data_IF_454946427954
#
_entry.id   IF_454946427954
#
_cell.length_a   1.000
_cell.length_b   1.000
_cell.length_c   1.000
_cell.angle_alpha   90.00
_cell.angle_beta   90.00
_cell.angle_gamma   90.00
#
_symmetry.space_group_name_H-M   'P 1'
#
loop_
_entity.id
_entity.type
_entity.pdbx_description
1 polymer ?
#
# COMPACT_ATOMS: atom_id res chain seq x y z
N UNK A 1 9.48 -26.23 -37.16
CA UNK A 1 9.64 -25.50 -36.22
C UNK A 1 8.32 -24.21 -36.59
N UNK A 2 7.80 -23.83 -37.33
CA UNK A 2 6.96 -22.46 -38.03
C UNK A 2 5.28 -23.55 -37.20
N UNK A 3 5.14 -24.70 -37.60
CA UNK A 3 3.76 -25.37 -37.45
C UNK A 3 3.09 -25.50 -35.61
N UNK A 4 4.08 -25.74 -35.06
CA UNK A 4 3.75 -25.51 -33.55
C UNK A 4 3.86 -23.79 -33.38
N UNK A 5 4.36 -22.71 -33.58
CA UNK A 5 3.77 -21.41 -33.35
C UNK A 5 2.44 -21.12 -34.02
N UNK A 6 2.40 -22.02 -35.26
CA UNK A 6 0.60 -21.53 -35.85
C UNK A 6 -0.40 -21.86 -34.82
N UNK A 7 -0.12 -23.67 -34.89
CA UNK A 7 -1.06 -23.93 -33.02
C UNK A 7 -1.26 -23.23 -32.07
N UNK A 8 0.15 -22.51 -31.70
CA UNK A 8 0.08 -21.45 -30.38
C UNK A 8 -0.82 -20.36 -30.73
N UNK A 9 -0.70 -19.48 -31.49
CA UNK A 9 -1.17 -18.55 -31.83
C UNK A 9 -2.79 -18.56 -32.59
N UNK A 10 -2.85 -19.67 -32.97
CA UNK A 10 -4.28 -20.43 -33.68
C UNK A 10 -5.05 -20.26 -32.08
N UNK A 11 -4.52 -21.40 -30.76
CA UNK A 11 -5.02 -21.60 -29.97
C UNK A 11 -5.31 -20.47 -28.99
N UNK A 12 -4.46 -19.39 -29.31
CA UNK A 12 -4.59 -17.92 -28.34
C UNK A 12 -5.41 -17.20 -29.14
N UNK A 13 -5.71 -17.37 -30.39
CA UNK A 13 -6.82 -16.68 -31.24
C UNK A 13 -8.54 -17.51 -30.46
N UNK A 14 -8.52 -18.76 -30.41
CA UNK A 14 -9.58 -19.65 -30.22
C UNK A 14 -9.67 -19.03 -28.84
N UNK A 15 -9.19 -19.16 -27.94
CA UNK A 15 -9.11 -18.53 -26.27
C UNK A 15 -9.38 -17.04 -26.23
N UNK A 16 -9.22 -16.17 -27.10
CA UNK A 16 -9.93 -15.01 -27.53
C UNK A 16 -10.96 -14.56 -27.56
N UNK A 17 -11.38 -15.62 -28.85
CA UNK A 17 -12.92 -15.81 -29.14
C UNK A 17 -14.01 -16.86 -28.36
N UNK A 18 -13.18 -17.38 -27.27
CA UNK A 18 -13.93 -17.99 -26.13
C UNK A 18 -14.84 -16.92 -25.40
N UNK A 19 -15.71 -16.73 -25.27
CA UNK A 19 -16.27 -15.45 -24.15
C UNK A 19 -16.21 -15.65 -23.09
N UNK A 20 -15.86 -14.30 -22.23
CA UNK A 20 -15.31 -14.56 -20.79
C UNK A 20 -15.66 -15.60 -19.80
N UNK A 21 -14.87 -16.17 -19.35
CA UNK A 21 -14.90 -17.21 -18.30
C UNK A 21 -15.69 -16.73 -17.18
N UNK A 22 -16.30 -15.62 -16.86
CA UNK A 22 -16.59 -15.15 -15.82
C UNK A 22 -17.87 -14.38 -16.73
N UNK A 23 -19.16 -14.41 -16.63
CA UNK A 23 -20.38 -13.43 -16.84
C UNK A 23 -20.56 -13.16 -15.35
N UNK A 24 -20.88 -11.45 -15.55
CA UNK A 24 -21.60 -10.99 -14.40
C UNK A 24 -22.96 -10.13 -14.92
N UNK A 25 -23.91 -10.20 -14.11
CA UNK A 25 -24.84 -9.43 -14.19
C UNK A 25 -25.59 -8.39 -13.42
N UNK A 26 -26.15 -7.40 -14.16
CA UNK A 26 -26.01 -6.03 -12.99
C UNK A 26 -27.83 -6.05 -12.65
N UNK A 27 -28.24 -5.87 -11.54
CA UNK A 27 -29.32 -5.03 -11.55
C UNK A 27 -29.82 -4.05 -12.13
N UNK A 28 -31.26 -3.73 -12.35
CA UNK A 28 -31.83 -2.69 -13.08
C UNK A 28 -30.90 -0.88 -12.12
N UNK A 29 -31.02 -1.08 -11.40
CA UNK A 29 -30.42 0.28 -10.26
C UNK A 29 -28.59 0.17 -10.37
N UNK A 30 -27.76 -0.72 -11.30
CA UNK A 30 -26.67 -1.67 -10.88
C UNK A 30 -26.46 -1.32 -9.58
N UNK A 31 -27.08 -1.43 -8.29
CA UNK A 31 -26.19 -1.39 -6.82
C UNK A 31 -26.37 -3.08 -6.41
N UNK A 32 -26.46 -3.88 -7.61
CA UNK A 32 -26.42 -5.62 -6.93
C UNK A 32 -25.25 -5.82 -8.51
N UNK A 33 -24.24 -6.35 -7.91
CA UNK A 33 -23.84 -7.67 -9.40
C UNK A 33 -23.85 -8.84 -8.53
N UNK A 34 -24.13 -9.60 -10.09
CA UNK A 34 -24.56 -11.24 -9.70
C UNK A 34 -23.52 -11.83 -10.87
N UNK A 35 -23.32 -13.07 -9.93
CA UNK A 35 -22.42 -14.06 -10.99
C UNK A 35 -22.88 -15.71 -10.33
N UNK A 36 -22.95 -16.41 -11.41
CA UNK A 36 -23.84 -17.68 -10.95
C UNK A 36 -25.16 -18.29 -10.13
N UNK A 37 -24.64 -18.46 -8.76
CA UNK A 37 -25.98 -18.44 -7.88
C UNK A 37 -25.80 -17.39 -6.70
N UNK A 38 -24.64 -16.61 -7.18
CA UNK A 38 -24.56 -15.44 -5.54
C UNK A 38 -24.60 -14.07 -6.30
N UNK A 39 -24.50 -13.25 -5.23
CA UNK A 39 -24.88 -11.60 -5.26
C UNK A 39 -24.07 -11.07 -4.25
N UNK A 40 -23.76 -9.98 -5.07
CA UNK A 40 -23.01 -8.93 -3.75
C UNK A 40 -24.00 -7.39 -4.03
N UNK A 41 -23.93 -6.54 -3.51
CA UNK A 41 -24.30 -5.21 -3.14
C UNK A 41 -23.14 -4.51 -3.03
N UNK A 42 -23.43 -3.15 -3.99
CA UNK A 42 -22.04 -2.19 -3.61
C UNK A 42 -22.17 -2.10 -2.14
N UNK A 43 -23.30 -1.94 -1.31
CA UNK A 43 -23.21 -1.52 -0.12
C UNK A 43 -22.05 -2.99 0.52
N UNK A 44 -22.52 -4.18 0.69
CA UNK A 44 -21.76 -5.35 0.76
C UNK A 44 -20.07 -4.60 0.77
N UNK A 45 -20.21 -4.80 -0.98
CA UNK A 45 -18.56 -4.87 -1.69
C UNK A 45 -17.60 -3.70 -0.57
N UNK A 46 -18.60 -2.59 -0.72
CA UNK A 46 -17.89 -0.95 0.44
C UNK A 46 -17.38 -1.90 1.78
N UNK A 47 -18.56 -2.25 2.15
CA UNK A 47 -18.34 -3.20 3.49
C UNK A 47 -17.12 -3.83 4.29
N UNK A 48 -16.42 -4.81 3.04
CA UNK A 48 -15.56 -5.72 2.89
C UNK A 48 -14.59 -4.60 3.77
N UNK A 49 -13.93 -3.23 3.04
CA UNK A 49 -12.66 -2.60 2.89
C UNK A 49 -13.16 -1.96 4.14
N UNK A 50 -14.21 -1.40 4.41
CA UNK A 50 -14.57 -0.46 6.12
C UNK A 50 -14.32 -1.34 7.28
N UNK A 51 -15.23 -3.29 7.02
CA UNK A 51 -14.64 -3.67 8.29
C UNK A 51 -13.59 -4.21 8.64
N UNK A 52 -12.75 -3.99 7.58
CA UNK A 52 -11.38 -4.59 7.76
C UNK A 52 -10.46 -3.54 8.03
N UNK A 53 -10.72 -2.40 7.96
CA UNK A 53 -10.33 -1.50 9.04
C UNK A 53 -10.38 -1.07 9.95
N UNK A 54 -12.51 -1.34 10.55
CA UNK A 54 -12.36 -1.04 11.62
C UNK A 54 -11.83 -2.49 12.16
N UNK A 55 -11.61 -3.78 12.22
CA UNK A 55 -11.11 -4.91 12.45
C UNK A 55 -9.34 -4.46 12.94
N UNK A 56 -8.75 -3.82 11.67
CA UNK A 56 -7.50 -3.30 11.94
C UNK A 56 -6.85 -2.40 12.83
N UNK A 57 -7.79 -0.92 12.96
CA UNK A 57 -7.67 -0.22 13.81
C UNK A 57 -7.69 0.25 15.33
N UNK A 58 -8.46 -0.66 16.30
CA UNK A 58 -8.49 -1.32 17.35
C UNK A 58 -7.51 -2.31 17.93
N UNK A 59 -7.02 -3.35 17.02
CA UNK A 59 -5.79 -4.43 17.29
C UNK A 59 -4.21 -3.55 17.08
N UNK A 60 -4.56 -2.43 15.77
CA UNK A 60 -3.33 -1.64 15.62
C UNK A 60 -2.91 -0.59 17.48
N UNK A 61 -4.07 -0.40 17.64
CA UNK A 61 -4.10 0.29 18.93
C UNK A 61 -3.72 -0.36 19.99
N UNK A 62 -3.76 -1.54 20.33
CA UNK A 62 -3.54 -2.72 21.31
C UNK A 62 -2.17 -3.03 21.41
N UNK A 63 -2.13 -3.27 19.78
CA UNK A 63 -0.58 -4.07 19.18
C UNK A 63 0.56 -2.76 19.97
N UNK A 64 0.11 -1.55 19.73
CA UNK A 64 0.41 0.26 20.03
C UNK A 64 1.00 0.27 21.66
N UNK A 65 -0.03 -0.53 22.30
CA UNK A 65 0.09 -0.16 23.76
C UNK A 65 -0.96 1.28 23.83
N UNK A 66 -1.52 1.64 23.08
CA UNK A 66 -2.08 3.17 23.03
C UNK A 66 -1.52 3.64 22.99
N UNK A 67 -0.21 3.95 21.86
CA UNK A 67 0.56 4.98 21.83
C UNK A 67 0.27 5.12 20.33
N UNK A 68 0.27 6.38 19.97
CA UNK A 68 0.04 7.38 18.32
C UNK A 68 0.86 7.92 18.02
N UNK A 69 2.14 7.44 17.79
CA UNK A 69 3.39 9.02 17.21
C UNK A 69 2.56 9.13 16.24
N UNK A 70 3.34 10.76 15.87
CA UNK A 70 3.14 11.49 14.71
C UNK A 70 3.22 10.90 13.57
N UNK A 71 2.13 10.47 12.59
CA UNK A 71 2.02 9.69 11.44
C UNK A 71 2.57 11.16 10.29
N UNK A 72 3.48 11.18 9.59
CA UNK A 72 3.64 11.80 8.64
C UNK A 72 4.78 11.56 7.87
N UNK A 73 4.01 11.56 6.13
CA UNK A 73 4.90 10.78 5.64
C UNK A 73 5.91 11.92 4.56
N UNK A 74 5.72 13.16 5.21
CA UNK A 74 5.90 14.68 4.08
C UNK A 74 7.60 14.64 4.33
N UNK A 75 8.33 14.11 5.47
CA UNK A 75 9.37 13.90 5.70
C UNK A 75 10.44 12.22 5.19
N UNK A 76 9.45 11.61 4.93
CA UNK A 76 10.21 10.13 4.81
C UNK A 76 10.86 10.50 3.44
N UNK A 77 11.63 10.18 3.57
CA UNK A 77 13.05 9.48 2.26
C UNK A 77 12.53 8.02 1.67
N UNK A 78 12.32 8.01 0.47
CA UNK A 78 11.96 6.63 0.04
C UNK A 78 12.54 6.72 -1.41
N UNK A 79 13.64 6.05 -1.61
CA UNK A 79 14.63 5.98 -3.53
C UNK A 79 13.80 4.55 -3.89
N UNK A 80 12.93 4.72 -4.77
CA UNK A 80 12.13 3.68 -5.68
C UNK A 80 13.33 3.33 -6.35
N UNK A 81 14.14 3.80 -7.04
CA UNK A 81 15.46 3.22 -8.27
C UNK A 81 16.07 1.88 -7.07
N UNK A 82 16.59 2.13 -5.74
CA UNK A 82 17.14 1.15 -4.88
C UNK A 82 16.32 -0.66 -5.23
N UNK A 83 17.12 -1.09 -5.78
CA UNK A 83 17.00 -2.96 -5.89
C UNK A 83 17.94 -3.15 -4.68
N UNK A 84 18.39 -2.68 -4.14
CA UNK A 84 19.32 -3.64 -2.97
C UNK A 84 18.47 -4.06 -2.16
N UNK A 85 18.74 -5.74 -1.89
CA UNK A 85 18.10 -6.34 -0.69
C UNK A 85 18.18 -5.67 0.36
N UNK A 86 16.85 -5.97 1.04
CA UNK A 86 16.48 -5.50 2.35
C UNK A 86 16.43 -4.16 2.57
N UNK A 87 16.92 -3.04 1.42
CA UNK A 87 16.25 -1.93 1.20
C UNK A 87 15.31 -1.71 1.51
N UNK A 88 14.31 -0.61 2.40
CA UNK A 88 13.02 0.25 2.46
C UNK A 88 12.96 1.22 2.94
N UNK A 89 12.10 2.33 3.01
CA UNK A 89 12.32 3.50 3.61
C UNK A 89 12.09 3.28 5.11
N UNK A 90 12.14 1.99 5.83
CA UNK A 90 12.59 1.83 6.86
C UNK A 90 13.66 1.85 7.61
N UNK A 91 14.27 0.99 6.87
CA UNK A 91 15.71 0.84 7.01
C UNK A 91 16.68 2.03 6.09
N UNK A 92 16.31 3.21 5.90
CA UNK A 92 16.85 3.89 5.18
C UNK A 92 17.29 4.88 6.76
N UNK A 93 18.58 5.42 6.34
CA UNK A 93 19.12 5.56 7.64
C UNK A 93 18.77 6.99 7.95
N UNK A 94 18.10 7.96 6.58
CA UNK A 94 17.83 9.58 6.51
C UNK A 94 16.50 9.56 7.42
N UNK A 95 15.86 8.53 7.66
CA UNK A 95 14.73 8.68 8.46
C UNK A 95 14.24 8.25 9.94
N UNK A 96 15.45 7.44 10.19
CA UNK A 96 15.81 7.63 11.83
C UNK A 96 14.78 6.34 12.33
N UNK A 97 14.60 5.31 11.34
CA UNK A 97 13.27 5.12 11.77
C UNK A 97 13.45 3.23 12.38
N UNK A 98 14.18 2.78 12.08
CA UNK A 98 14.80 1.32 12.30
C UNK A 98 14.50 1.38 13.72
N UNK A 99 14.89 2.36 14.79
CA UNK A 99 14.73 1.78 16.60
C UNK A 99 13.88 2.44 16.83
N UNK A 100 12.93 3.02 15.92
CA UNK A 100 11.44 3.14 16.51
C UNK A 100 10.78 2.86 17.70
N UNK A 101 11.17 1.47 16.98
CA UNK A 101 10.33 -0.06 17.88
C UNK A 101 10.81 -0.24 19.00
N UNK A 102 11.69 0.14 19.41
CA UNK A 102 12.37 0.15 20.91
C UNK A 102 11.23 1.09 21.98
N UNK A 103 10.58 2.39 21.54
CA UNK A 103 10.13 2.85 22.40
C UNK A 103 8.41 2.09 22.56
N UNK A 104 8.25 1.30 21.53
CA UNK A 104 6.91 0.57 22.11
C UNK A 104 7.48 -0.54 22.69
N UNK A 105 8.60 -1.36 22.53
CA UNK A 105 9.29 -2.16 23.32
C UNK A 105 9.24 -1.61 24.99
N UNK A 106 9.68 -0.50 25.09
CA UNK A 106 9.72 0.13 26.55
C UNK A 106 8.22 0.51 26.92
N UNK A 107 7.64 0.58 26.28
CA UNK A 107 6.01 0.87 26.91
C UNK A 107 5.69 -0.76 27.46
N UNK A 108 5.65 -1.47 26.16
CA UNK A 108 5.13 -2.88 26.28
C UNK A 108 5.58 -3.62 27.74
N UNK A 109 7.01 -2.94 28.14
CA UNK A 109 7.89 -3.72 29.14
C UNK A 109 7.13 -2.93 30.83
N UNK A 110 6.40 -1.61 30.78
CA UNK A 110 6.01 -0.79 31.64
C UNK A 110 4.69 -0.19 31.58
N UNK A 111 3.59 -1.09 31.05
CA UNK A 111 2.54 -1.17 31.00
C UNK A 111 2.13 -2.21 32.23
N UNK A 112 1.02 -1.75 33.30
CA UNK A 112 0.93 -2.17 34.70
C UNK A 112 -0.26 -3.21 34.00
N UNK A 113 -1.03 -3.09 32.99
CA UNK A 113 -2.38 -3.90 32.70
C UNK A 113 -1.87 -4.99 31.71
N UNK A 114 -1.19 -4.78 30.80
CA UNK A 114 -0.93 -5.85 29.63
C UNK A 114 0.51 -6.31 29.43
N UNK A 115 1.44 -5.50 30.27
CA UNK A 115 2.40 -5.31 30.16
C UNK A 115 3.64 -7.10 30.28
N UNK A 116 4.66 -6.75 29.23
CA UNK A 116 5.52 -7.98 28.62
C UNK A 116 6.48 -8.65 29.15
N UNK A 117 6.74 -7.53 30.70
CA UNK A 117 7.78 -8.27 31.55
C UNK A 117 7.50 -8.21 33.08
N UNK A 118 7.72 -9.12 33.55
CA UNK A 118 7.80 -9.50 35.23
C UNK A 118 8.97 -8.87 36.18
N UNK A 119 8.89 -8.95 37.23
CA UNK A 119 10.09 -7.90 37.51
C UNK A 119 11.45 -8.61 37.19
N UNK A 120 11.71 -9.73 36.94
CA UNK A 120 13.18 -10.55 36.33
C UNK A 120 12.77 -11.13 35.04
N UNK A 121 11.87 -11.14 34.31
CA UNK A 121 11.70 -11.93 33.13
C UNK A 121 10.71 -11.31 32.08
N UNK A 122 10.70 -12.38 30.65
CA UNK A 122 9.55 -11.66 30.45
C UNK A 122 8.37 -12.77 30.55
N UNK A 123 6.76 -12.14 30.63
CA UNK A 123 5.67 -13.00 30.91
C UNK A 123 5.71 -13.48 29.79
N UNK A 124 6.19 -14.79 30.05
CA UNK A 124 5.64 -16.12 28.71
C UNK A 124 3.99 -16.07 27.79
N UNK A 125 3.18 -16.05 28.60
CA UNK A 125 2.08 -16.18 28.40
C UNK A 125 1.42 -14.47 27.17
N UNK A 126 2.12 -13.37 28.29
CA UNK A 126 1.74 -12.23 27.25
C UNK A 126 2.74 -11.97 26.68
N UNK A 127 3.68 -12.58 26.44
CA UNK A 127 4.65 -12.16 25.17
C UNK A 127 3.60 -13.21 23.81
N UNK A 128 3.23 -14.26 24.26
CA UNK A 128 2.46 -15.19 23.29
C UNK A 128 1.12 -14.28 22.48
N UNK A 129 0.28 -14.03 24.05
CA UNK A 129 -0.91 -13.33 23.39
C UNK A 129 -0.05 -11.91 22.44
N UNK A 130 0.42 -11.26 23.15
CA UNK A 130 1.12 -10.16 21.85
C UNK A 130 1.25 -10.60 20.10
N UNK A 131 2.23 -11.82 20.06
CA UNK A 131 2.23 -12.67 19.11
C UNK A 131 1.12 -13.19 18.24
N UNK A 132 0.24 -13.57 19.03
CA UNK A 132 -1.21 -14.03 18.49
C UNK A 132 -1.96 -13.01 17.70
N UNK A 133 -1.65 -11.68 18.50
CA UNK A 133 -2.56 -10.28 17.87
C UNK A 133 -1.30 -10.11 16.40
N UNK A 134 -0.28 -10.28 16.62
CA UNK A 134 0.69 -9.96 15.84
C UNK A 134 0.32 -10.58 14.20
N UNK A 135 -0.02 -12.23 14.42
CA UNK A 135 -0.53 -12.67 13.26
C UNK A 135 -1.75 -12.16 12.95
N UNK A 136 -2.92 -12.00 13.80
CA UNK A 136 -3.59 -11.76 13.24
C UNK A 136 -3.68 -10.60 12.91
N UNK A 137 -2.71 -9.32 13.10
CA UNK A 137 -2.80 -7.70 12.35
C UNK A 137 -1.44 -8.30 11.24
N UNK A 138 -0.92 -9.07 11.05
CA UNK A 138 -0.22 -9.25 9.57
C UNK A 138 -1.46 -9.74 8.76
N UNK A 139 -2.52 -10.92 8.61
CA UNK A 139 -3.49 -11.10 7.88
C UNK A 139 -4.47 -9.79 7.46
N UNK A 140 -4.80 -8.83 8.66
CA UNK A 140 -5.74 -7.69 8.37
C UNK A 140 -4.92 -6.70 7.61
N UNK A 141 -3.73 -6.27 7.19
CA UNK A 141 -2.70 -5.31 6.93
C UNK A 141 -2.74 -6.33 5.36
N UNK A 142 -1.95 -7.53 5.18
CA UNK A 142 -2.33 -8.04 4.11
C UNK A 142 -3.67 -8.07 3.42
N UNK A 143 -5.04 -8.37 3.95
CA UNK A 143 -5.81 -7.58 3.49
C UNK A 143 -6.26 -6.38 3.15
N UNK A 144 -5.65 -5.11 3.97
CA UNK A 144 -5.56 -4.05 3.18
C UNK A 144 -5.03 -3.98 2.16
N UNK A 145 -3.76 -4.42 1.81
CA UNK A 145 -2.57 -4.17 0.83
C UNK A 145 -3.62 -5.22 -0.20
N UNK A 146 -4.49 -5.95 -0.12
CA UNK A 146 -5.16 -6.51 -1.35
C UNK A 146 -6.67 -6.05 -1.71
N UNK A 147 -7.31 -5.92 -0.85
CA UNK A 147 -8.35 -4.89 -0.80
C UNK A 147 -8.31 -4.11 -1.56
N UNK A 148 -7.16 -3.04 -0.93
CA UNK A 148 -6.93 -1.77 -1.87
C UNK A 148 -6.44 -2.02 -3.60
N UNK A 149 -6.27 -3.54 -3.86
CA UNK A 149 -5.47 -3.78 -5.18
C UNK A 149 -6.17 -5.06 -5.75
N UNK A 150 -6.38 -4.82 -7.01
CA UNK A 150 -6.94 -5.82 -7.88
C UNK A 150 -5.94 -6.31 -8.51
N UNK A 151 -4.91 -7.53 -8.14
CA UNK A 151 -4.14 -8.04 -8.77
C UNK A 151 -2.72 -8.80 -8.05
N UNK A 152 -2.16 -9.73 -7.72
CA UNK A 152 -1.04 -10.42 -7.43
C UNK A 152 -0.01 -10.16 -7.91
N UNK A 153 1.56 -9.73 -7.28
CA UNK A 153 2.80 -10.31 -7.38
C UNK A 153 4.04 -9.46 -7.21
N UNK A 154 4.50 -9.07 -6.13
CA UNK A 154 6.43 -8.84 -6.28
C UNK A 154 7.11 -7.89 -6.88
N UNK A 155 8.06 -6.93 -6.30
CA UNK A 155 9.44 -7.04 -5.88
C UNK A 155 10.19 -5.96 -5.32
N UNK A 156 9.03 -5.24 -5.11
CA UNK A 156 9.30 -3.77 -4.35
C UNK A 156 7.77 -3.89 -3.46
N UNK A 157 7.29 -4.53 -2.23
CA UNK A 157 6.39 -4.27 -1.81
C UNK A 157 5.18 -2.72 -1.67
N UNK A 158 6.45 -2.12 -1.13
CA UNK A 158 6.05 -0.87 -1.00
C UNK A 158 6.82 -0.11 -0.72
N UNK A 159 5.93 1.45 -1.16
CA UNK A 159 7.23 2.34 -0.83
C UNK A 159 5.87 3.56 -0.43
N UNK A 160 7.02 4.81 -0.13
CA UNK A 160 6.58 6.22 0.00
C UNK A 160 6.89 7.36 -1.37
N UNK A 161 5.84 7.79 -1.53
CA UNK A 161 5.51 8.57 -2.46
C UNK A 161 4.82 9.59 -2.39
N UNK A 162 5.11 10.56 -2.60
CA UNK A 162 4.02 11.91 -2.51
C UNK A 162 3.52 12.19 -1.33
N UNK A 163 4.21 11.89 -0.22
CA UNK A 163 3.41 12.02 0.85
C UNK A 163 2.33 10.77 1.47
N UNK A 164 2.24 9.47 0.22
CA UNK A 164 1.61 8.85 0.57
C UNK A 164 2.37 7.26 0.81
N UNK A 165 1.79 6.40 0.77
CA UNK A 165 1.97 4.90 1.10
C UNK A 165 1.33 4.63 -0.02
N UNK A 166 2.28 3.56 -0.88
CA UNK A 166 2.07 2.57 -1.66
C UNK A 166 1.94 1.41 -2.65
N UNK A 167 1.65 0.67 -2.65
CA UNK A 167 2.17 -0.83 -3.11
C UNK A 167 2.57 -0.52 -4.53
N UNK A 168 3.73 -1.70 -4.64
CA UNK A 168 4.64 -1.63 -5.97
C UNK A 168 4.52 -3.02 -6.58
N UNK A 169 4.16 -3.73 -7.51
CA UNK A 169 3.62 -4.77 -8.12
C UNK A 169 4.27 -4.80 -9.93
N UNK A 170 5.12 -5.75 -9.43
CA UNK A 170 5.66 -6.28 -10.88
C UNK A 170 5.00 -7.66 -11.68
N UNK A 171 4.34 -7.61 -13.11
CA UNK A 171 3.59 -8.71 -13.21
C UNK A 171 4.55 -9.28 -13.95
N UNK A 172 5.48 -10.11 -14.03
CA UNK A 172 6.24 -11.16 -14.50
C UNK A 172 5.47 -11.67 -15.91
N UNK A 173 4.14 -11.91 -15.98
CA UNK A 173 3.03 -12.82 -16.72
C UNK A 173 3.24 -11.79 -17.88
N UNK A 174 2.69 -10.67 -18.33
CA UNK A 174 2.98 -9.28 -19.40
C UNK A 174 4.60 -9.96 -19.97
N UNK A 175 5.52 -10.29 -19.55
CA UNK A 175 7.23 -10.38 -20.10
C UNK A 175 7.08 -11.50 -20.85
N UNK A 176 6.41 -12.36 -21.35
CA UNK A 176 6.48 -13.83 -21.39
C UNK A 176 5.11 -13.66 -23.07
N UNK A 177 4.51 -12.26 -22.94
CA UNK A 177 3.75 -12.23 -23.91
C UNK A 177 4.07 -10.70 -24.82
N UNK A 178 4.12 -9.84 -24.01
CA UNK A 178 4.91 -8.51 -24.49
C UNK A 178 6.80 -8.18 -24.47
N UNK A 179 7.45 -8.97 -23.87
CA UNK A 179 8.40 -8.56 -23.15
C UNK A 179 8.94 -7.67 -22.61
N UNK A 180 7.44 -7.05 -22.17
CA UNK A 180 8.20 -5.34 -21.05
C UNK A 180 7.25 -6.12 -19.67
N UNK A 181 7.95 -5.72 -18.51
CA UNK A 181 7.75 -6.19 -17.17
C UNK A 181 6.19 -4.80 -16.72
N UNK A 182 4.97 -5.12 -16.78
CA UNK A 182 4.16 -3.95 -16.37
C UNK A 182 4.57 -4.07 -14.88
N UNK A 183 4.65 -3.03 -14.79
CA UNK A 183 4.78 -2.27 -13.02
C UNK A 183 3.61 -1.69 -12.77
N UNK A 184 3.13 -1.98 -11.49
CA UNK A 184 1.69 -1.53 -11.05
C UNK A 184 1.56 -1.01 -9.93
N UNK A 185 1.04 0.39 -9.46
CA UNK A 185 1.61 0.78 -8.69
C UNK A 185 0.18 1.29 -7.60
N UNK A 186 -0.38 1.53 -6.79
CA UNK A 186 -1.57 1.40 -6.13
C UNK A 186 -1.00 1.96 -4.49
N UNK A 187 -2.13 3.51 -4.50
CA UNK A 187 -1.88 4.14 -3.32
C UNK A 187 -3.00 3.67 -2.18
N UNK A 188 -2.36 3.58 -1.05
CA UNK A 188 -3.23 3.63 0.20
C UNK A 188 -4.19 4.40 0.30
N UNK A 189 -5.42 4.28 1.31
CA UNK A 189 -6.00 5.46 1.57
C UNK A 189 -5.01 5.84 2.73
N UNK A 190 -5.62 7.22 3.84
CA UNK A 190 -4.45 7.45 4.69
C UNK A 190 -4.59 6.81 5.62
N UNK A 191 -6.12 5.86 6.27
CA UNK A 191 -6.30 5.04 7.22
C UNK A 191 -5.39 3.91 7.02
N UNK A 192 -5.68 3.12 5.85
CA UNK A 192 -4.32 2.18 5.37
C UNK A 192 -3.12 2.25 5.06
N UNK A 193 -2.64 3.41 5.16
CA UNK A 193 -1.45 4.06 5.17
C UNK A 193 -0.74 4.09 6.33
N UNK A 194 -1.77 4.76 6.98
CA UNK A 194 -1.17 4.79 8.66
C UNK A 194 -0.84 3.13 9.42
N UNK A 195 -2.07 2.50 9.39
CA UNK A 195 -2.00 1.23 9.84
C UNK A 195 -0.78 0.36 9.40
N UNK A 196 -0.47 0.60 7.80
CA UNK A 196 0.56 0.01 7.40
C UNK A 196 2.05 0.40 7.81
N UNK A 197 1.79 1.75 8.33
CA UNK A 197 3.17 2.60 8.72
C UNK A 197 3.71 1.77 9.70
N UNK A 198 2.19 1.88 11.08
CA UNK A 198 2.83 1.41 12.01
C UNK A 198 2.73 0.23 12.34
N UNK A 199 2.76 -0.73 11.88
CA UNK A 199 2.89 -2.05 11.22
C UNK A 199 4.07 -2.36 10.68
N UNK A 200 5.09 -1.48 10.16
CA UNK A 200 6.19 -1.72 9.41
C UNK A 200 7.28 -1.09 10.23
N UNK A 201 7.03 -0.17 11.28
CA UNK A 201 7.87 0.45 11.70
C UNK A 201 7.87 0.07 13.34
N UNK A 202 7.01 -0.25 13.48
CA UNK A 202 6.85 -0.34 15.19
C UNK A 202 6.61 -2.33 15.53
N UNK A 203 5.57 -2.50 14.82
CA UNK A 203 4.83 -3.52 15.46
C UNK A 203 5.76 -4.95 14.82
N UNK A 204 5.99 -4.62 13.66
CA UNK A 204 7.06 -5.80 13.19
C UNK A 204 8.08 -6.09 13.91
N UNK A 205 9.10 -5.21 13.78
CA UNK A 205 10.39 -4.96 14.47
C UNK A 205 10.01 -5.56 15.84
N UNK A 206 9.15 -5.22 16.56
CA UNK A 206 8.97 -5.42 17.84
C UNK A 206 8.67 -6.88 18.37
N UNK A 207 7.59 -7.39 17.28
CA UNK A 207 7.27 -8.90 17.08
C UNK A 207 8.90 -9.72 16.69
N UNK A 208 9.24 -9.42 15.73
CA UNK A 208 10.93 -9.79 15.27
C UNK A 208 11.78 -10.23 16.49
N UNK A 209 12.05 -8.96 17.15
CA UNK A 209 12.67 -8.72 18.77
C UNK A 209 12.11 -9.64 19.43
N UNK A 210 10.69 -9.90 19.84
CA UNK A 210 10.36 -10.87 20.49
C UNK A 210 10.09 -12.33 20.52
N UNK A 211 10.25 -12.86 19.02
CA UNK A 211 11.00 -14.11 18.61
C UNK A 211 11.83 -14.55 18.82
N UNK A 212 13.11 -13.45 18.34
CA UNK A 212 14.33 -13.67 18.82
C UNK A 212 14.65 -13.78 20.07
N UNK A 213 14.29 -13.02 21.12
CA UNK A 213 14.32 -12.63 22.59
C UNK A 213 13.84 -13.53 23.46
N UNK A 214 12.60 -14.45 23.26
CA UNK A 214 11.70 -15.09 24.17
C UNK A 214 11.58 -16.72 23.65
N UNK A 215 11.93 -16.97 22.46
CA UNK A 215 11.49 -17.89 21.36
C UNK A 215 12.76 -18.44 20.77
N UNK A 216 13.68 -17.90 20.63
CA UNK A 216 15.04 -17.98 19.88
C UNK A 216 15.13 -17.92 18.61
N UNK A 217 13.97 -17.82 17.97
CA UNK A 217 13.80 -17.77 16.44
C UNK A 217 14.17 -16.46 15.51
N UNK A 218 14.49 -16.81 14.56
CA UNK A 218 14.99 -15.36 14.14
C UNK A 218 14.02 -15.54 12.77
N UNK A 219 12.87 -14.63 12.34
CA UNK A 219 12.25 -14.37 11.75
C UNK A 219 11.97 -13.33 10.98
N UNK A 220 13.55 -12.33 10.89
CA UNK A 220 13.73 -11.40 9.73
C UNK A 220 13.55 -11.99 8.21
N UNK A 221 13.17 -11.39 7.63
CA UNK A 221 12.37 -11.16 6.39
C UNK A 221 12.20 -10.26 5.35
N UNK A 222 13.24 -10.04 4.50
CA UNK A 222 13.34 -9.17 3.41
C UNK A 222 11.94 -9.11 2.70
N UNK A 223 10.65 -10.46 2.80
CA UNK A 223 9.67 -10.14 2.43
C UNK A 223 8.46 -9.84 3.09
N UNK A 224 7.70 -8.61 2.70
CA UNK A 224 6.71 -8.09 3.15
C UNK A 224 5.68 -9.02 3.97
N UNK A 225 5.28 -9.78 3.62
CA UNK A 225 4.43 -11.38 4.67
C UNK A 225 4.90 -12.39 4.52
N UNK A 226 5.51 -13.04 5.32
CA UNK A 226 5.71 -14.50 5.36
C UNK A 226 5.33 -14.91 6.78
N UNK A 227 5.32 -16.47 7.06
CA UNK A 227 5.29 -17.30 8.32
C UNK A 227 6.68 -17.15 9.23
N UNK A 228 6.11 -16.91 10.20
CA UNK A 228 7.44 -16.90 11.39
C UNK A 228 8.04 -18.47 11.06
N UNK A 229 7.63 -19.22 10.83
CA UNK A 229 8.08 -20.90 10.54
C UNK A 229 8.98 -20.93 9.34
N UNK A 230 8.59 -20.21 8.73
CA UNK A 230 9.50 -19.94 7.32
C UNK A 230 9.59 -18.43 6.56
N UNK A 231 10.18 -18.14 7.41
CA UNK A 231 10.24 -16.26 7.05
C UNK A 231 11.08 -16.36 5.61
N UNK A 232 11.93 -16.66 5.08
CA UNK A 232 12.63 -16.68 4.09
C UNK A 232 11.97 -17.08 2.67
N UNK A 233 10.44 -17.81 2.91
CA UNK A 233 9.15 -17.74 1.97
C UNK A 233 8.00 -16.97 1.85
N UNK A 234 8.15 -17.06 0.28
CA UNK A 234 6.80 -16.04 0.12
C UNK A 234 5.34 -17.03 1.17
N UNK A 235 4.32 -16.08 1.26
CA UNK A 235 3.01 -16.91 1.89
C UNK A 235 2.42 -17.53 0.58
N UNK A 236 1.53 -18.84 0.93
CA UNK A 236 1.21 -19.22 -0.33
C UNK A 236 -0.14 -18.34 -0.71
N UNK A 237 -0.24 -18.50 -2.06
CA UNK A 237 -1.49 -17.80 -2.69
C UNK A 237 -2.70 -17.95 -1.97
N UNK A 238 -2.58 -19.51 -1.35
CA UNK A 238 -4.09 -19.77 -0.72
C UNK A 238 -4.11 -19.58 0.97
N UNK A 239 -3.12 -18.94 1.02
CA UNK A 239 -3.45 -18.26 2.39
C UNK A 239 -4.16 -17.05 2.80
N UNK A 240 -4.36 -15.91 1.90
CA UNK A 240 -4.36 -14.79 1.32
C UNK A 240 -5.57 -14.81 1.03
N UNK A 241 -6.38 -16.16 -0.21
CA UNK A 241 -7.65 -16.89 -0.11
C UNK A 241 -8.47 -17.07 0.91
N UNK A 242 -8.00 -18.00 1.96
CA UNK A 242 -8.58 -18.62 3.33
C UNK A 242 -8.88 -17.29 3.95
N UNK A 243 -7.77 -16.61 4.09
CA UNK A 243 -8.15 -15.04 4.79
C UNK A 243 -9.35 -14.22 3.98
N UNK A 244 -9.24 -14.28 3.36
CA UNK A 244 -10.36 -12.84 2.72
C UNK A 244 -11.65 -14.11 2.90
N UNK A 245 -11.81 -15.46 2.56
CA UNK A 245 -13.11 -16.23 2.51
C UNK A 245 -13.13 -16.22 3.87
N UNK A 246 -12.49 -16.38 4.83
CA UNK A 246 -12.81 -16.14 6.35
C UNK A 246 -13.62 -14.96 6.69
N UNK A 247 -13.15 -13.50 6.37
CA UNK A 247 -13.30 -12.57 6.79
C UNK A 247 -14.49 -11.93 6.13
N UNK A 248 -14.59 -12.34 4.73
CA UNK A 248 -16.07 -12.12 3.90
C UNK A 248 -17.06 -12.91 4.46
N UNK A 249 -16.60 -14.29 4.79
CA UNK A 249 -18.13 -15.14 5.57
C UNK A 249 -18.48 -14.60 6.89
N UNK A 250 -17.64 -14.24 7.82
CA UNK A 250 -17.82 -13.21 8.94
C UNK A 250 -19.03 -11.87 8.86
N UNK A 251 -17.97 -11.06 7.88
CA UNK A 251 -19.12 -9.82 7.60
C UNK A 251 -20.02 -9.56 6.48
N UNK A 252 -20.35 -10.86 5.99
CA UNK A 252 -21.07 -10.80 5.00
C UNK A 252 -22.00 -11.76 4.61
N UNK A 253 -21.83 -13.46 5.48
CA UNK A 253 -22.10 -14.43 5.32
C UNK A 253 -21.89 -15.81 3.75
N UNK A 254 -20.88 -14.54 3.43
CA UNK A 254 -21.00 -15.84 2.09
C UNK A 254 -19.31 -15.58 1.62
N UNK A 255 -18.42 -16.65 1.66
CA UNK A 255 -17.64 -16.37 0.95
C UNK A 255 -16.82 -15.92 -0.40
N UNK A 256 -16.17 -14.84 -0.07
CA UNK A 256 -15.81 -14.64 -1.61
C UNK A 256 -14.27 -14.83 -1.91
N UNK A 257 -13.85 -15.86 -2.82
CA UNK A 257 -12.21 -16.13 -2.83
C UNK A 257 -11.37 -14.88 -3.80
N UNK A 258 -10.24 -14.90 -3.67
CA UNK A 258 -9.31 -13.79 -4.51
C UNK A 258 -9.47 -13.49 -5.54
N UNK A 259 -9.77 -15.14 -6.28
CA UNK A 259 -10.48 -15.05 -7.76
C UNK A 259 -11.31 -14.48 -8.03
N UNK A 260 -12.66 -14.67 -7.25
CA UNK A 260 -13.96 -14.04 -7.20
C UNK A 260 -13.81 -12.62 -7.25
N UNK A 261 -13.55 -12.07 -5.91
CA UNK A 261 -13.35 -10.48 -5.77
C UNK A 261 -12.56 -9.93 -6.74
N UNK A 262 -11.48 -10.16 -7.00
CA UNK A 262 -10.77 -9.63 -8.37
C UNK A 262 -11.99 -9.42 -9.86
N UNK A 263 -12.54 -10.84 -9.64
CA UNK A 263 -13.77 -10.44 -11.30
C UNK A 263 -14.55 -9.47 -10.94
N UNK A 264 -14.84 -9.59 -9.51
CA UNK A 264 -16.23 -8.35 -9.39
C UNK A 264 -15.98 -6.85 -9.20
N UNK A 265 -14.46 -6.71 -8.67
CA UNK A 265 -14.05 -5.80 -8.77
C UNK A 265 -13.09 -5.11 -10.18
N UNK A 266 -13.15 -5.66 -11.27
CA UNK A 266 -13.16 -5.57 -12.75
C UNK A 266 -14.55 -5.16 -13.17
N UNK A 267 -15.64 -5.74 -12.93
CA UNK A 267 -17.20 -5.60 -13.10
C UNK A 267 -17.32 -4.46 -12.84
N UNK A 268 -16.97 -3.85 -11.30
CA UNK A 268 -17.11 -2.79 -10.72
C UNK A 268 -16.32 -1.18 -11.02
N UNK A 269 -15.23 -1.97 -11.40
CA UNK A 269 -14.76 -0.90 -12.04
C UNK A 269 -15.87 0.05 -13.61
N UNK A 270 -15.75 -0.89 -14.41
CA UNK A 270 -15.71 -1.00 -15.73
C UNK A 270 -17.97 -0.31 -15.53
N UNK A 271 -18.80 -0.31 -14.41
CA UNK A 271 -19.77 0.07 -14.36
C UNK A 271 -19.37 1.14 -13.45
N UNK A 272 -18.95 1.65 -11.93
CA UNK A 272 -19.02 2.13 -11.22
C UNK A 272 -17.93 3.63 -11.40
N UNK A 273 -16.79 3.00 -11.12
CA UNK A 273 -15.94 3.43 -11.00
C UNK A 273 -15.56 4.40 -12.54
N UNK A 274 -15.11 3.50 -13.82
CA UNK A 274 -15.25 4.40 -15.17
C UNK A 274 -16.24 5.62 -15.39
N UNK A 275 -17.84 4.98 -14.91
CA UNK A 275 -18.42 6.39 -15.26
C UNK A 275 -18.19 7.56 -14.15
N UNK A 276 -17.44 7.35 -13.28
CA UNK A 276 -17.05 8.40 -12.28
C UNK A 276 -16.02 9.24 -12.84
N UNK A 277 -15.49 8.85 -13.94
CA UNK A 277 -14.19 8.97 -14.34
C UNK A 277 -14.25 9.56 -15.74
N UNK A 278 -13.94 10.83 -16.25
CA UNK A 278 -13.07 11.24 -17.08
C UNK A 278 -12.12 10.66 -17.48
N UNK A 279 -11.56 9.73 -18.50
CA UNK A 279 -10.36 9.11 -18.71
C UNK A 279 -9.38 10.38 -18.91
N UNK A 280 -8.16 10.84 -17.99
CA UNK A 280 -6.98 11.44 -18.30
C UNK A 280 -6.59 11.73 -19.29
N UNK A 281 -6.60 11.83 -20.95
CA UNK A 281 -5.63 11.48 -21.77
C UNK A 281 -3.96 12.43 -21.43
N UNK A 282 -3.49 11.70 -20.46
CA UNK A 282 -2.12 12.25 -19.90
C UNK A 282 -1.43 12.90 -21.37
N UNK A 283 -1.57 12.30 -22.39
CA UNK A 283 -0.95 13.16 -23.63
C UNK A 283 -1.48 13.47 -24.23
N UNK A 284 -2.73 14.30 -23.86
CA UNK A 284 -3.31 15.51 -24.96
C UNK A 284 -2.59 16.51 -24.76
N UNK A 285 -1.97 17.34 -26.08
CA UNK A 285 -1.72 18.35 -26.54
C UNK A 285 -2.67 19.23 -27.62
N UNK A 286 -3.97 18.78 -27.91
CA UNK A 286 -4.68 18.95 -28.31
C UNK A 286 -5.81 19.79 -28.36
N UNK A 287 -6.90 19.03 -27.24
CA UNK A 287 -7.63 19.62 -26.82
C UNK A 287 -7.59 20.77 -25.88
N UNK A 288 -9.09 21.53 -25.70
CA UNK A 288 -9.41 22.40 -25.01
C UNK A 288 -9.02 22.34 -23.36
N UNK A 289 -9.47 20.85 -23.51
CA UNK A 289 -8.66 20.09 -21.70
C UNK A 289 -7.21 20.00 -21.63
N UNK A 290 -6.80 19.97 -22.51
CA UNK A 290 -4.67 19.76 -22.45
C UNK A 290 -4.71 20.56 -21.35
N UNK A 291 -3.88 19.74 -20.58
CA UNK A 291 -2.42 20.44 -19.23
C UNK A 291 -1.99 21.45 -19.83
N UNK A 292 -2.25 22.42 -18.81
CA UNK A 292 -1.11 23.73 -19.31
C UNK A 292 0.10 23.02 -19.29
N UNK A 293 0.94 22.11 -18.61
CA UNK A 293 1.89 21.70 -18.15
C UNK A 293 2.59 21.20 -19.54
N UNK A 294 2.16 20.98 -20.68
CA UNK A 294 2.19 20.74 -21.84
C UNK A 294 3.15 21.72 -22.67
N UNK A 295 2.97 22.34 -22.51
CA UNK A 295 3.84 23.91 -22.71
C UNK A 295 5.27 23.44 -22.80
N UNK A 296 5.29 23.22 -21.46
CA UNK A 296 7.22 22.50 -21.47
C UNK A 296 7.38 21.17 -21.74
N UNK A 297 6.72 20.53 -22.66
CA UNK A 297 7.06 19.58 -23.53
C UNK A 297 7.19 19.77 -24.31
N UNK A 298 6.78 20.90 -25.41
CA UNK A 298 6.96 21.87 -26.70
C UNK A 298 7.95 22.46 -26.01
N UNK A 299 8.23 23.15 -25.14
CA UNK A 299 9.27 24.36 -24.55
C UNK A 299 10.78 23.13 -25.08
N UNK A 300 10.98 21.65 -25.01
CA UNK A 300 11.64 21.21 -25.14
C UNK A 300 11.61 20.60 -26.34
N UNK A 301 10.86 21.04 -27.59
CA UNK A 301 10.89 20.43 -28.60
C UNK A 301 10.03 18.94 -28.97
N UNK A 302 9.48 18.84 -27.71
CA UNK A 302 8.82 17.22 -28.09
C UNK A 302 7.02 17.37 -27.60
N UNK A 303 6.78 16.72 -28.32
CA UNK A 303 4.89 16.35 -27.41
C UNK A 303 5.32 15.56 -26.37
N UNK A 304 4.16 15.66 -25.74
CA UNK A 304 4.18 15.00 -24.63
C UNK A 304 4.33 13.50 -24.17
N UNK A 305 3.67 12.83 -25.47
CA UNK A 305 3.71 11.29 -25.69
C UNK A 305 5.86 10.99 -25.83
N UNK A 306 6.22 11.62 -26.70
CA UNK A 306 7.68 11.64 -27.26
C UNK A 306 8.52 12.04 -25.90
N UNK A 307 8.38 13.21 -25.40
CA UNK A 307 8.86 13.54 -23.92
C UNK A 307 8.89 12.21 -23.31
N UNK A 308 7.65 11.83 -23.07
CA UNK A 308 7.86 10.33 -21.82
C UNK A 308 8.57 9.13 -22.50
N UNK A 309 8.45 8.79 -23.41
CA UNK A 309 9.35 8.08 -24.28
C UNK A 309 10.87 7.89 -24.29
N UNK A 310 11.24 9.87 -24.52
CA UNK A 310 12.58 9.70 -24.68
C UNK A 310 13.46 10.36 -23.78
N UNK A 311 12.77 10.78 -22.28
CA UNK A 311 13.27 11.05 -20.65
C UNK A 311 12.69 10.33 -19.79
N UNK A 312 13.71 9.23 -19.79
CA UNK A 312 13.51 8.17 -19.05
C UNK A 312 14.96 8.37 -17.82
N UNK A 313 15.10 9.93 -17.60
CA UNK A 313 16.48 9.87 -17.00
C UNK A 313 16.48 10.23 -15.86
N UNK A 314 15.46 9.98 -14.90
CA UNK A 314 15.84 10.31 -13.54
C UNK A 314 16.00 9.10 -12.84
N UNK A 315 17.14 9.08 -12.01
CA UNK A 315 17.77 8.09 -11.34
C UNK A 315 17.01 7.75 -10.44
N UNK A 316 15.78 8.53 -9.82
CA UNK A 316 15.07 7.97 -8.52
C UNK A 316 13.71 6.51 -8.62
N UNK A 317 13.86 6.73 -10.38
CA UNK A 317 12.64 6.21 -11.14
C UNK A 317 13.27 4.78 -11.92
N UNK A 318 12.32 3.54 -11.96
CA UNK A 318 12.86 2.54 -12.69
C UNK A 318 12.48 2.72 -13.93
N UNK A 319 12.88 2.49 -15.39
CA UNK A 319 12.99 3.13 -16.88
C UNK A 319 11.26 2.81 -17.03
N UNK A 320 10.61 2.06 -16.21
CA UNK A 320 9.37 2.26 -16.48
C UNK A 320 7.78 2.75 -15.77
N UNK A 321 8.72 3.32 -14.63
CA UNK A 321 7.60 3.99 -13.70
C UNK A 321 8.13 5.42 -13.08
N UNK A 322 7.66 5.99 -14.23
CA UNK A 322 7.93 7.39 -14.48
C UNK A 322 6.80 8.47 -13.39
N UNK A 323 7.73 9.63 -12.97
CA UNK A 323 6.25 10.32 -12.39
C UNK A 323 5.09 10.57 -12.45
N UNK A 324 5.30 10.98 -13.73
CA UNK A 324 3.26 10.83 -14.61
C UNK A 324 2.90 9.93 -14.60
N UNK A 325 3.25 8.47 -15.25
CA UNK A 325 2.83 6.99 -14.40
C UNK A 325 2.08 7.01 -13.25
N UNK A 326 2.85 7.47 -12.23
CA UNK A 326 2.31 7.39 -10.36
C UNK A 326 1.47 8.33 -10.52
N UNK A 327 1.59 9.47 -11.10
CA UNK A 327 0.05 10.27 -11.19
C UNK A 327 -0.87 9.83 -11.59
N UNK A 328 -1.09 9.11 -12.57
CA UNK A 328 -2.08 8.53 -12.95
C UNK A 328 -2.54 7.17 -11.70
N UNK A 329 -1.45 6.00 -11.44
CA UNK A 329 -2.13 5.22 -10.00
C UNK A 329 -2.33 5.87 -8.95
N UNK A 330 -2.17 7.06 -9.35
CA UNK A 330 -2.44 7.70 -8.09
C UNK A 330 -3.86 8.73 -8.01
N UNK A 331 -4.28 8.59 -8.95
CA UNK A 331 -5.71 9.13 -9.46
C UNK A 331 -6.41 8.36 -9.63
N UNK A 332 -5.98 6.74 -10.37
CA UNK A 332 -7.30 5.91 -10.30
C UNK A 332 -7.19 4.94 -8.85
N UNK A 333 -6.40 5.24 -7.95
CA UNK A 333 -6.44 4.68 -6.31
C UNK A 333 -7.82 5.57 -5.48
N UNK A 334 -6.88 6.80 -6.03
CA UNK A 334 -8.27 7.90 -5.22
C UNK A 334 -9.16 8.06 -5.60
N UNK A 335 -9.81 7.48 -6.99
CA UNK A 335 -11.10 7.12 -7.44
C UNK A 335 -11.83 6.17 -6.58
N UNK A 336 -10.85 4.65 -6.89
CA UNK A 336 -11.08 3.78 -5.89
C UNK A 336 -12.01 3.77 -4.46
N UNK A 337 -10.64 4.93 -3.60
CA UNK A 337 -11.17 5.51 -2.21
C UNK A 337 -12.36 6.04 -2.22
N UNK A 338 -12.96 7.03 -3.27
CA UNK A 338 -13.85 7.87 -3.24
C UNK A 338 -14.89 6.59 -3.25
N UNK A 339 -15.03 5.75 -4.64
CA UNK A 339 -15.83 4.55 -4.55
C UNK A 339 -16.25 3.98 -3.35
N UNK A 340 -15.56 3.23 -2.29
CA UNK A 340 -14.98 2.28 -1.25
C UNK A 340 -15.34 3.41 -0.24
N UNK A 341 -15.61 4.78 -0.27
CA UNK A 341 -16.18 5.92 0.65
C UNK A 341 -15.30 5.62 1.98
N UNK A 342 -13.69 5.52 1.56
CA UNK A 342 -12.59 5.58 2.70
C UNK A 342 -11.55 7.03 2.91
N UNK A 343 -12.34 8.18 2.34
CA UNK A 343 -12.28 9.19 2.29
C UNK A 343 -12.48 9.61 4.23
N UNK A 344 -11.41 10.56 4.68
CA UNK A 344 -12.17 10.69 5.93
C UNK A 344 -13.16 11.64 5.76
N UNK A 345 -14.25 11.91 6.81
CA UNK A 345 -15.45 12.99 6.61
C UNK A 345 -14.49 14.02 6.41
N UNK A 346 -15.04 15.08 5.59
CA UNK A 346 -14.17 16.42 5.72
C UNK A 346 -15.13 17.18 6.39
N UNK A 347 -14.45 17.54 7.27
CA UNK A 347 -15.13 18.68 7.96
C UNK A 347 -15.53 20.00 7.15
N UNK A 348 -16.63 20.13 6.98
CA UNK A 348 -17.41 21.13 5.90
C UNK A 348 -17.46 22.17 6.95
N UNK A 349 -15.99 22.55 7.13
CA UNK A 349 -15.55 24.40 7.47
C UNK A 349 -14.36 24.68 6.85
N UNK A 350 -14.19 25.10 5.84
CA UNK A 350 -12.96 25.96 5.58
C UNK A 350 -13.71 27.08 6.24
N UNK A 351 -12.59 27.84 7.00
CA UNK A 351 -12.49 29.06 7.42
C UNK A 351 -12.19 30.04 5.98
N UNK A 352 -13.29 30.86 6.07
CA UNK A 352 -12.64 32.07 4.91
C UNK A 352 -11.25 32.30 4.70
N UNK A 353 -10.64 32.17 3.92
CA UNK A 353 -9.39 33.07 3.72
C UNK A 353 -9.65 33.80 3.85
N UNK A 354 -9.13 34.91 5.32
CA UNK A 354 -8.67 36.23 5.46
C UNK A 354 -7.35 36.39 4.92
N UNK A 355 -6.62 37.14 4.16
CA UNK A 355 -5.23 37.77 3.87
C UNK A 355 -4.44 38.25 4.67
N UNK A 356 -3.64 37.79 4.99
CA UNK A 356 -2.37 38.71 5.81
C UNK A 356 -1.24 37.76 5.15
N UNK A 357 -0.53 38.79 4.37
CA UNK A 357 0.68 38.96 4.21
C UNK A 357 1.25 39.29 4.86
N UNK A 358 2.58 38.16 5.67
CA UNK A 358 3.80 38.72 5.94
C UNK A 358 5.05 38.14 5.71
N UNK A 359 5.83 38.78 5.17
CA UNK A 359 7.41 38.39 4.37
C UNK A 359 8.12 37.59 5.49
N UNK A 360 8.80 36.84 4.36
CA UNK A 360 9.60 35.80 5.09
C UNK A 360 10.83 36.76 5.41
N UNK A 361 11.88 36.50 6.27
CA UNK A 361 12.92 37.16 6.44
C UNK A 361 13.86 36.24 6.59
N UNK A 362 14.89 36.23 5.84
CA UNK A 362 16.50 35.25 6.37
C UNK A 362 16.60 35.67 7.52
N UNK A 363 17.55 34.39 8.69
CA UNK A 363 18.80 34.07 9.07
C UNK A 363 19.55 35.41 10.56
N UNK A 364 19.88 34.47 11.83
CA UNK A 364 21.03 33.54 11.08
C UNK A 364 21.39 32.64 12.25
N UNK A 365 21.70 31.05 12.65
CA UNK A 365 22.34 30.51 13.29
C UNK A 365 23.15 31.24 14.18
N UNK A 366 22.73 31.10 15.73
CA UNK A 366 24.10 31.98 16.43
C UNK A 366 22.93 31.90 17.86
N UNK A 367 22.97 30.47 18.42
CA UNK A 367 22.98 30.67 20.15
C UNK A 367 22.69 29.06 20.89
N UNK A 368 22.69 27.98 20.46
CA UNK A 368 22.82 27.35 20.80
C UNK A 368 24.04 25.62 21.37
N UNK A 369 24.72 26.61 20.22
CA UNK A 369 26.14 25.47 20.82
C UNK A 369 27.31 26.15 21.84
N UNK A 370 26.68 26.61 22.48
CA UNK A 370 27.81 27.56 23.82
C UNK A 370 27.83 26.51 25.35
N UNK A 371 27.10 25.69 25.34
CA UNK A 371 27.56 24.49 26.22
C UNK A 371 28.48 23.61 26.46
N UNK A 372 29.13 23.06 25.14
CA UNK A 372 29.63 21.29 25.12
C UNK A 372 31.02 21.61 25.39
N UNK A 373 32.16 22.92 25.17
CA UNK A 373 33.43 22.41 25.10
C UNK A 373 34.23 23.77 26.03
N UNK A 374 33.62 23.59 27.31
CA UNK A 374 34.91 24.15 28.19
C UNK A 374 35.70 23.29 29.00
N UNK A 375 37.32 23.36 28.51
CA UNK A 375 37.70 22.82 29.28
C UNK A 375 38.20 23.34 31.34
N UNK A 376 38.47 21.54 31.28
CA UNK A 376 38.82 21.68 33.22
C UNK A 376 40.30 21.80 32.98
N UNK A 377 41.11 22.71 33.88
CA UNK A 377 42.12 22.94 34.21
C UNK A 377 42.37 23.76 35.12
N UNK A 378 42.55 23.93 36.44
CA UNK A 378 43.34 23.16 37.55
C UNK A 378 42.48 22.79 38.96
#
# INVERSE_FOLDING_TARGET
MNELLSLRDHGRVISRSDGPSFRVTWSEDGQVVSWDNAQLSMAQFRQISHDNLLAASPLCKQLMYGWSPLFDLSCIHDNLACTTAGYSFVTDTANGLAELYLDLSRRASLDTVSGLMTDNDWNRQAVRQYLDQYSEMTELVMLLAYLHCNGPSTSRGICVYSRKMALVFRHGKSRRATNRELIVVRFLSEEAGRLMYYYLVFIRPFACMLYRACLGMDIDSTLLFSSPSSPSKPLKTSSLTKILMRQTTLMLGNPLSVKIYRQVSIAITEKHVRQISKPVNQHDDRSTEADINVVFAWQSGHRPLQRGTTYGIDGAFPDSLQPALLRVYEWASNEWHKFLQLQPATDNTRPETTKAQKRCSQEPLARVLAYLWAPKSI
#
